data_IF_396363249599
#
_entry.id   IF_396363249599
#
_cell.length_a   1.000
_cell.length_b   1.000
_cell.length_c   1.000
_cell.angle_alpha   90.00
_cell.angle_beta   90.00
_cell.angle_gamma   90.00
#
_symmetry.space_group_name_H-M   'P 1'
#
loop_
_entity.id
_entity.type
_entity.pdbx_description
1 polymer ?
#
# COMPACT_ATOMS: atom_id res chain seq x y z
N UNK A 1 0.82 9.79 -12.41
CA UNK A 1 0.04 9.12 -13.09
C UNK A 1 -1.54 9.61 -13.13
N UNK A 2 -2.12 10.66 -12.72
CA UNK A 2 -3.79 11.26 -13.47
C UNK A 2 -3.31 10.64 -14.77
N UNK A 3 -3.04 11.54 -15.40
CA UNK A 3 -2.57 11.90 -16.81
C UNK A 3 -3.19 10.44 -17.18
N UNK A 4 -2.46 9.50 -16.70
CA UNK A 4 -2.08 8.22 -17.18
C UNK A 4 -3.42 7.46 -17.08
N UNK A 5 -4.31 7.42 -16.20
CA UNK A 5 -5.60 6.69 -15.44
C UNK A 5 -6.31 7.51 -16.39
N UNK A 6 -6.02 8.91 -16.99
CA UNK A 6 -7.53 9.18 -17.79
C UNK A 6 -7.18 8.87 -19.19
N UNK A 7 -5.78 8.85 -19.64
CA UNK A 7 -5.54 8.01 -21.12
C UNK A 7 -5.87 6.51 -21.47
N UNK A 8 -5.89 5.88 -20.69
CA UNK A 8 -6.31 3.91 -20.64
C UNK A 8 -7.24 3.97 -19.84
N UNK A 9 -8.27 2.54 -19.66
CA UNK A 9 -9.27 2.04 -19.40
C UNK A 9 -9.12 0.99 -18.14
N UNK A 10 -7.78 1.06 -18.43
CA UNK A 10 -7.43 0.23 -17.18
C UNK A 10 -5.52 0.52 -17.24
N UNK A 11 -4.92 0.86 -16.32
CA UNK A 11 -3.33 0.96 -15.82
C UNK A 11 -2.93 -0.44 -15.98
N UNK A 12 -3.41 -0.74 -14.15
CA UNK A 12 -2.82 -1.91 -13.44
C UNK A 12 -3.23 -3.45 -14.30
N UNK A 13 -3.04 -4.66 -13.46
CA UNK A 13 -3.28 -5.51 -13.76
C UNK A 13 -4.66 -5.89 -13.65
N UNK A 14 -5.21 -4.82 -12.70
CA UNK A 14 -6.58 -5.50 -12.12
C UNK A 14 -6.82 -6.86 -11.44
N UNK A 15 -5.71 -7.31 -11.06
CA UNK A 15 -5.64 -8.74 -9.98
C UNK A 15 -4.71 -7.79 -8.76
N UNK A 16 -5.47 -8.22 -7.46
CA UNK A 16 -4.52 -7.89 -6.03
C UNK A 16 -2.97 -8.25 -6.53
N UNK A 17 -2.00 -7.31 -5.72
CA UNK A 17 -0.75 -7.87 -5.23
C UNK A 17 -0.57 -9.25 -4.69
N UNK A 18 0.62 -10.80 -5.11
CA UNK A 18 0.59 -11.44 -4.67
C UNK A 18 0.67 -11.58 -3.14
N UNK A 19 1.87 -10.17 -2.54
CA UNK A 19 2.74 -9.66 -1.32
C UNK A 19 1.10 -9.67 -0.53
N UNK A 20 0.14 -8.88 -1.17
CA UNK A 20 -0.82 -8.62 -0.14
C UNK A 20 -1.73 -10.44 0.15
N UNK A 21 -1.85 -11.33 -0.96
CA UNK A 21 -2.99 -11.98 -0.45
C UNK A 21 -1.89 -12.97 0.48
N UNK A 22 -0.47 -12.90 0.39
CA UNK A 22 0.74 -13.97 1.22
C UNK A 22 0.66 -12.94 2.75
N UNK A 23 0.54 -12.28 3.04
CA UNK A 23 0.77 -11.44 4.00
C UNK A 23 -0.60 -11.20 4.84
N UNK A 24 -2.04 -10.84 4.16
CA UNK A 24 -3.11 -10.73 4.78
C UNK A 24 -4.56 -11.61 5.02
N UNK A 25 -4.05 -12.70 4.41
CA UNK A 25 -5.19 -13.91 4.12
C UNK A 25 -5.29 -14.37 5.75
N UNK A 26 -3.86 -14.49 6.53
CA UNK A 26 -3.93 -15.18 8.05
C UNK A 26 -4.13 -14.06 8.72
N UNK A 27 -4.53 -12.52 8.41
CA UNK A 27 -4.88 -11.63 9.39
C UNK A 27 -5.92 -11.47 10.19
N UNK A 28 -6.39 -10.97 11.36
CA UNK A 28 -7.28 -10.94 11.70
C UNK A 28 -8.23 -9.93 10.56
N UNK A 29 -9.58 -9.61 10.61
CA UNK A 29 -9.97 -8.95 9.58
C UNK A 29 -10.72 -7.80 10.75
N UNK A 30 -10.38 -6.52 10.09
CA UNK A 30 -10.67 -5.45 10.88
C UNK A 30 -10.68 -4.05 9.95
N UNK A 31 -10.04 -3.02 10.75
CA UNK A 31 -10.06 -2.09 9.21
C UNK A 31 -8.91 -2.19 8.55
N UNK A 32 -8.72 -0.91 7.57
CA UNK A 32 -7.69 -1.67 6.71
C UNK A 32 -7.41 0.01 5.92
N UNK A 33 -6.26 0.17 5.63
CA UNK A 33 -6.22 1.67 4.81
C UNK A 33 -5.30 1.23 3.69
N UNK A 34 -5.25 1.17 2.70
CA UNK A 34 -4.62 1.22 1.25
C UNK A 34 -3.94 2.16 0.68
N UNK A 35 -2.99 2.78 0.98
CA UNK A 35 -2.40 3.89 0.72
C UNK A 35 -2.12 3.69 -1.03
N UNK A 36 -2.29 4.86 -1.73
CA UNK A 36 -1.47 4.83 -3.15
C UNK A 36 -2.85 3.03 -3.67
N UNK A 37 -3.82 3.49 -3.71
CA UNK A 37 -5.29 2.85 -3.73
C UNK A 37 -4.73 2.00 -5.42
N UNK A 38 -4.63 3.04 -6.49
CA UNK A 38 -4.38 3.00 -7.50
C UNK A 38 -5.84 2.42 -8.19
N UNK A 39 -6.49 1.30 -8.63
CA UNK A 39 -7.36 1.19 -9.65
C UNK A 39 -8.35 0.77 -8.43
N UNK A 40 -8.06 0.15 -7.23
CA UNK A 40 -8.50 -0.52 -6.22
C UNK A 40 -8.39 -2.61 -6.15
N UNK A 41 -7.57 -2.58 -6.89
CA UNK A 41 -7.71 -4.22 -6.99
C UNK A 41 -7.03 -4.81 -5.49
N UNK A 42 -6.58 -4.14 -4.88
CA UNK A 42 -5.91 -4.51 -3.61
C UNK A 42 -6.77 -4.32 -2.30
N UNK A 43 -7.61 -2.85 -2.38
CA UNK A 43 -8.65 -2.68 -1.57
C UNK A 43 -10.00 -3.28 -1.69
N UNK A 44 -10.28 -3.37 -2.93
CA UNK A 44 -11.40 -4.30 -3.34
C UNK A 44 -11.65 -6.03 -2.78
N UNK A 45 -9.77 -6.76 -3.28
CA UNK A 45 -10.10 -8.00 -2.15
C UNK A 45 -10.05 -8.08 -0.66
N UNK A 46 -9.32 -7.15 -0.23
CA UNK A 46 -9.15 -6.60 1.21
C UNK A 46 -11.55 -6.58 1.67
N UNK A 47 -11.77 -5.99 0.74
CA UNK A 47 -13.04 -5.47 1.42
C UNK A 47 -13.96 -6.82 0.92
N UNK A 48 -13.64 -7.74 0.10
CA UNK A 48 -14.43 -8.68 -0.03
C UNK A 48 -14.20 -10.16 0.80
N UNK A 49 -12.92 -9.75 1.37
CA UNK A 49 -12.46 -10.81 3.16
C UNK A 49 -13.64 -10.13 4.06
N UNK A 50 -14.11 -9.36 4.11
CA UNK A 50 -14.96 -8.58 5.03
C UNK A 50 -14.20 -7.08 5.85
N UNK A 51 -13.00 -6.80 5.57
CA UNK A 51 -12.45 -5.55 6.16
C UNK A 51 -12.97 -4.85 5.82
N UNK A 52 -13.18 -3.10 6.76
CA UNK A 52 -13.42 -2.17 6.60
C UNK A 52 -12.54 -1.34 6.14
N UNK A 53 -12.51 -1.34 4.62
CA UNK A 53 -11.42 -0.73 3.48
C UNK A 53 -11.55 0.53 3.51
N UNK A 54 -10.44 2.21 3.38
CA UNK A 54 -10.36 3.06 2.66
C UNK A 54 -9.21 2.98 2.10
N UNK A 55 -9.36 3.33 0.55
CA UNK A 55 -8.45 3.47 -0.01
C UNK A 55 -8.17 5.09 -0.79
N UNK A 56 -6.76 5.60 -0.83
CA UNK A 56 -6.72 6.74 -0.90
C UNK A 56 -5.59 7.03 -1.98
N UNK A 57 -5.51 7.58 -2.92
CA UNK A 57 -4.73 8.33 -4.02
C UNK A 57 -4.75 9.54 -4.11
N UNK A 58 -3.83 9.97 -5.03
CA UNK A 58 -4.22 10.87 -5.47
C UNK A 58 -4.78 11.70 -6.46
N UNK A 59 -4.94 10.47 -7.69
CA UNK A 59 -5.46 10.75 -8.72
C UNK A 59 -6.76 10.54 -8.63
N UNK A 60 -7.70 11.68 -8.79
CA UNK A 60 -9.34 11.20 -8.67
C UNK A 60 -9.89 9.92 -9.78
N UNK A 61 -8.83 9.73 -11.00
CA UNK A 61 -9.01 8.92 -11.60
C UNK A 61 -9.70 7.52 -11.15
N UNK A 62 -8.11 7.30 -10.39
CA UNK A 62 -7.71 6.07 -9.91
C UNK A 62 -8.80 6.00 -8.39
N UNK A 63 -9.54 7.05 -7.62
CA UNK A 63 -10.28 7.02 -6.91
C UNK A 63 -11.50 6.60 -7.32
N UNK A 64 -11.92 7.69 -8.47
CA UNK A 64 -13.23 7.04 -9.11
C UNK A 64 -13.46 5.07 -9.77
N UNK A 65 -12.44 5.21 -9.74
CA UNK A 65 -12.59 3.56 -10.45
C UNK A 65 -12.22 2.51 -9.43
N UNK A 66 -11.40 2.67 -8.15
CA UNK A 66 -11.84 2.20 -6.65
C UNK A 66 -13.53 2.03 -6.34
N UNK A 67 -13.89 3.20 -6.32
CA UNK A 67 -15.06 3.53 -5.91
C UNK A 67 -16.46 2.73 -6.67
N UNK A 68 -15.98 2.61 -8.02
CA UNK A 68 -16.68 1.55 -8.87
C UNK A 68 -16.97 0.64 -8.84
N UNK A 69 -15.60 -0.16 -8.22
CA UNK A 69 -15.58 -1.93 -7.75
C UNK A 69 -16.91 -1.62 -6.28
N UNK A 70 -16.94 -0.47 -5.62
CA UNK A 70 -18.02 -0.37 -4.32
C UNK A 70 -17.11 -0.75 -3.04
N UNK A 71 -15.92 -0.08 -3.18
CA UNK A 71 -15.05 0.44 -2.09
C UNK A 71 -14.71 1.53 -1.41
N UNK A 72 -14.85 2.32 -0.44
CA UNK A 72 -14.52 3.51 0.02
C UNK A 72 -12.85 3.99 -0.65
N UNK A 73 -13.16 5.07 -0.90
CA UNK A 73 -12.05 5.69 -1.67
C UNK A 73 -12.15 7.26 -1.35
N UNK A 74 -10.87 7.97 -0.90
CA UNK A 74 -10.69 9.41 -1.22
C UNK A 74 -9.28 10.05 -2.20
N UNK A 75 -9.14 11.04 -2.49
CA UNK A 75 -8.89 11.49 -3.19
C UNK A 75 -7.88 12.34 -1.91
N UNK A 76 -6.81 12.06 -1.82
CA UNK A 76 -5.71 12.16 -0.74
C UNK A 76 -4.38 12.01 -1.21
N UNK A 77 -3.19 13.07 -0.91
CA UNK A 77 -2.14 12.76 -0.71
C UNK A 77 -1.73 11.77 0.87
N UNK A 78 -0.67 11.50 0.81
CA UNK A 78 -0.27 10.69 1.92
C UNK A 78 0.23 11.64 3.11
N UNK A 79 0.87 12.65 2.53
CA UNK A 79 1.22 13.82 3.60
C UNK A 79 0.36 14.45 4.40
N UNK A 80 -0.87 14.60 3.54
CA UNK A 80 -1.73 15.64 4.20
C UNK A 80 -2.93 14.82 4.78
N UNK A 81 -3.38 13.37 4.33
CA UNK A 81 -4.03 12.58 5.00
C UNK A 81 -4.42 12.33 6.60
N UNK A 82 -5.11 12.61 7.20
CA UNK A 82 -5.01 12.48 8.19
C UNK A 82 -6.04 11.69 9.24
N UNK A 83 -6.66 10.73 9.96
CA UNK A 83 -7.18 9.68 10.06
C UNK A 83 -6.79 9.05 11.64
N UNK A 84 -8.04 8.52 12.06
CA UNK A 84 -7.67 7.16 13.08
C UNK A 84 -7.13 5.98 12.96
N UNK A 85 -6.00 5.63 13.42
CA UNK A 85 -5.38 4.30 13.34
C UNK A 85 -6.45 2.95 12.33
N UNK A 86 -5.25 2.36 11.59
CA UNK A 86 -6.11 1.36 11.51
C UNK A 86 -4.95 0.07 11.70
N UNK A 87 -6.17 -1.12 11.59
CA UNK A 87 -5.55 -2.73 11.65
C UNK A 87 -4.30 -2.88 11.11
N UNK A 88 -4.60 -2.51 9.59
CA UNK A 88 -3.61 -3.08 8.45
C UNK A 88 -3.63 -1.66 7.80
N UNK A 89 -1.81 -1.57 7.39
CA UNK A 89 -1.63 -0.35 6.69
C UNK A 89 -1.05 -1.18 5.46
N UNK A 90 -1.49 -0.97 3.98
CA UNK A 90 0.00 -1.38 2.90
C UNK A 90 -0.27 0.08 2.12
N UNK A 91 0.91 -0.36 1.50
CA UNK A 91 1.66 0.09 0.60
C UNK A 91 2.48 -0.57 -0.36
N UNK A 92 2.04 -0.67 -1.66
CA UNK A 92 2.85 -1.44 -2.61
C UNK A 92 3.05 0.18 -3.69
N UNK A 93 4.67 -0.67 -3.92
CA UNK A 93 4.99 0.53 -5.35
C UNK A 93 4.71 2.26 -4.65
N UNK A 94 4.14 2.86 -3.33
CA UNK A 94 4.09 4.08 -3.06
C UNK A 94 5.11 5.46 -3.29
N UNK A 95 4.63 6.15 -2.83
CA UNK A 95 5.52 7.04 -3.26
C UNK A 95 5.56 8.10 -1.24
N UNK A 96 5.81 7.55 -0.19
CA UNK A 96 6.28 7.78 0.79
C UNK A 96 7.66 8.44 0.89
N UNK A 97 7.97 9.39 1.27
CA UNK A 97 9.03 10.27 1.24
C UNK A 97 9.67 9.48 2.41
N UNK A 98 11.31 9.70 2.06
CA UNK A 98 12.46 9.24 3.32
C UNK A 98 12.84 10.07 4.08
N UNK A 99 11.86 10.56 4.30
CA UNK A 99 11.93 11.44 5.84
C UNK A 99 11.21 11.44 6.90
N UNK A 100 12.18 11.74 8.22
CA UNK A 100 11.58 11.27 9.71
C UNK A 100 9.69 12.08 9.57
N UNK A 101 9.40 12.80 9.22
CA UNK A 101 8.11 13.76 8.92
C UNK A 101 7.00 12.24 8.59
N UNK A 102 7.68 12.15 7.37
CA UNK A 102 6.79 10.53 6.74
C UNK A 102 6.87 9.28 7.46
N UNK A 103 7.84 9.07 7.57
CA UNK A 103 7.64 7.93 8.52
C UNK A 103 6.68 7.53 9.76
N UNK A 104 7.04 9.03 10.64
CA UNK A 104 6.22 9.54 11.47
C UNK A 104 4.72 9.64 11.43
N UNK A 105 4.55 9.84 10.49
CA UNK A 105 2.74 9.97 10.00
C UNK A 105 2.21 8.52 9.45
N UNK A 106 3.26 7.93 8.78
CA UNK A 106 3.27 6.16 8.26
C UNK A 106 2.80 5.67 9.42
N UNK A 107 3.45 5.47 10.58
CA UNK A 107 3.36 5.10 11.64
C UNK A 107 2.16 5.33 12.97
N UNK A 108 1.78 6.63 12.55
CA UNK A 108 0.35 6.95 12.95
C UNK A 108 -0.84 6.39 12.36
N UNK A 109 -0.57 5.77 11.78
CA UNK A 109 -1.69 5.20 11.02
C UNK A 109 -1.87 4.00 11.40
N UNK A 110 -0.79 3.03 12.33
CA UNK A 110 -0.88 1.46 12.40
C UNK A 110 -1.44 1.51 13.59
N UNK A 111 -2.59 1.04 13.83
CA UNK A 111 -3.04 1.00 15.59
C UNK A 111 -2.29 -0.03 16.24
N UNK A 112 -2.42 -0.03 17.67
CA UNK A 112 -1.96 -0.57 18.60
C UNK A 112 -2.35 -2.42 18.11
N UNK A 113 -1.02 -3.32 17.75
CA UNK A 113 -1.44 -4.56 17.65
C UNK A 113 -1.46 -5.09 15.77
N UNK A 114 -1.77 -3.57 15.19
CA UNK A 114 -1.81 -3.25 13.79
C UNK A 114 -0.31 -3.89 13.07
N UNK A 115 -0.70 -3.97 11.54
CA UNK A 115 0.24 -4.21 10.87
C UNK A 115 0.58 -3.43 9.85
N UNK A 116 1.66 -3.45 9.25
CA UNK A 116 2.27 -2.51 8.33
C UNK A 116 2.57 -3.29 7.16
N UNK A 117 1.93 -3.25 6.17
CA UNK A 117 2.59 -3.94 4.83
C UNK A 117 2.98 -3.19 3.82
N UNK A 118 4.52 -3.34 3.88
CA UNK A 118 5.06 -2.14 3.31
C UNK A 118 5.36 -3.20 1.91
N UNK A 119 5.33 -2.82 0.19
CA UNK A 119 6.09 -3.36 -0.53
C UNK A 119 6.70 -2.03 -1.84
N UNK A 120 7.70 -2.95 -2.42
CA UNK A 120 8.32 -1.97 -3.62
C UNK A 120 9.07 -2.81 -3.90
N UNK A 121 8.87 -2.39 -5.68
CA UNK A 121 10.32 -2.80 -6.83
C UNK A 121 11.81 -3.17 -5.87
N UNK A 122 12.09 -4.16 -5.97
CA UNK A 122 13.85 -3.92 -5.97
C UNK A 122 14.38 -2.99 -6.72
N UNK A 123 15.15 -1.33 -6.06
CA UNK A 123 15.22 -0.50 -6.62
C UNK A 123 15.84 0.56 -6.16
N UNK A 124 17.01 1.72 -6.17
CA UNK A 124 17.25 2.37 -5.18
C UNK A 124 16.52 4.10 -5.52
N UNK A 125 16.17 4.24 -4.53
CA UNK A 125 15.39 5.88 -4.34
C UNK A 125 16.11 6.63 -3.28
N UNK A 126 16.87 8.16 -3.62
CA UNK A 126 16.68 9.10 -2.21
C UNK A 126 15.88 9.64 -1.64
N UNK A 127 14.63 9.58 -2.60
CA UNK A 127 13.61 10.81 -2.44
C UNK A 127 12.59 9.81 -1.90
N UNK A 128 12.78 8.00 -2.36
CA UNK A 128 11.24 7.74 -1.95
C UNK A 128 11.80 6.66 -0.46
N UNK A 129 11.08 6.53 0.55
CA UNK A 129 11.22 5.16 1.53
C UNK A 129 11.54 4.19 0.85
N UNK A 130 12.41 3.50 0.19
CA UNK A 130 12.41 2.09 0.00
C UNK A 130 12.17 1.33 1.28
N UNK A 131 11.99 0.04 1.01
CA UNK A 131 11.94 -1.11 2.93
C UNK A 131 13.20 -1.09 3.38
N UNK A 132 13.98 -0.99 2.44
CA UNK A 132 15.49 -1.00 3.54
C UNK A 132 15.48 -0.11 4.11
N UNK A 133 15.46 1.10 3.82
CA UNK A 133 15.43 2.69 4.21
C UNK A 133 14.73 2.36 5.64
N UNK A 134 13.35 2.24 5.00
CA UNK A 134 12.46 2.64 6.14
C UNK A 134 12.72 1.47 7.25
N UNK A 135 13.29 -0.04 7.43
CA UNK A 135 13.24 -0.78 8.46
C UNK A 135 13.93 -0.06 9.39
N UNK A 136 15.16 0.63 8.73
CA UNK A 136 15.85 0.98 9.53
C UNK A 136 15.87 2.48 10.62
N UNK A 137 14.48 3.01 9.79
CA UNK A 137 14.37 4.63 10.39
C UNK A 137 12.41 4.23 11.32
N UNK A 138 12.28 3.58 11.14
CA UNK A 138 11.11 3.01 12.45
C UNK A 138 11.28 3.39 13.43
N UNK A 139 10.08 3.60 14.24
CA UNK A 139 10.45 3.99 15.88
C UNK A 139 9.56 3.64 16.26
N UNK A 140 8.59 3.12 15.91
CA UNK A 140 6.94 2.85 16.81
C UNK A 140 6.82 1.16 16.14
N UNK A 141 7.79 0.96 15.62
CA UNK A 141 6.96 -0.15 14.96
C UNK A 141 8.00 -1.27 14.66
N UNK A 142 7.86 -2.57 14.80
CA UNK A 142 9.06 -3.82 14.86
C UNK A 142 9.17 -4.50 14.04
N UNK A 143 10.32 -4.53 12.91
CA UNK A 143 10.30 -5.02 12.40
C UNK A 143 9.40 -6.82 12.06
N UNK A 144 9.08 -7.53 11.27
CA UNK A 144 8.65 -8.73 11.78
C UNK A 144 9.65 -9.52 10.11
N UNK A 145 8.84 -9.51 9.18
CA UNK A 145 9.68 -9.19 8.25
C UNK A 145 10.65 -8.66 6.98
N UNK A 146 11.45 -8.82 6.80
CA UNK A 146 12.15 -8.03 5.70
C UNK A 146 12.60 -9.43 4.61
N UNK A 147 12.79 -8.75 3.53
CA UNK A 147 12.76 -10.04 1.80
C UNK A 147 12.83 -9.70 0.72
N UNK A 148 13.34 -10.11 0.26
CA UNK A 148 13.34 -10.27 -1.31
C UNK A 148 12.95 -11.07 -1.88
N UNK A 149 11.38 -10.87 -3.13
CA UNK A 149 10.68 -12.08 -3.78
C UNK A 149 11.06 -11.65 -5.07
N UNK A 150 10.87 -12.97 -5.85
CA UNK A 150 10.39 -12.69 -7.35
C UNK A 150 8.96 -12.10 -7.54
N UNK A 151 8.64 -11.23 -8.65
CA UNK A 151 7.20 -11.31 -8.63
C UNK A 151 6.88 -12.11 -9.72
N UNK A 152 5.19 -12.31 -9.23
CA UNK A 152 4.69 -13.14 -9.81
C UNK A 152 3.39 -12.34 -10.78
N UNK A 153 3.59 -10.65 -11.30
CA UNK A 153 2.68 -10.33 -11.70
C UNK A 153 3.13 -10.58 -13.34
N UNK A 154 1.74 -10.20 -13.84
CA UNK A 154 1.52 -10.64 -15.67
C UNK A 154 0.89 -9.46 -16.14
N UNK A 155 1.19 -8.64 -16.55
CA UNK A 155 0.23 -7.49 -17.60
C UNK A 155 0.70 -6.60 -16.31
N UNK A 156 0.25 -5.52 -17.25
CA UNK A 156 0.09 -4.14 -16.33
C UNK A 156 1.29 -3.25 -15.92
N UNK A 157 0.86 -2.21 -15.98
CA UNK A 157 2.38 -1.00 -15.88
C UNK A 157 3.37 -1.43 -15.00
N UNK A 158 3.24 -2.15 -13.98
CA UNK A 158 4.40 -2.51 -13.04
C UNK A 158 5.03 -4.12 -13.39
N UNK A 159 4.53 -4.71 -14.52
CA UNK A 159 5.38 -6.43 -14.59
C UNK A 159 6.49 -6.09 -15.68
N UNK A 160 6.77 -5.46 -15.68
CA UNK A 160 8.43 -5.16 -16.12
C UNK A 160 9.52 -5.10 -15.37
N UNK A 161 9.13 -5.36 -13.89
CA UNK A 161 10.15 -5.02 -12.48
C UNK A 161 10.18 -6.93 -12.15
N UNK A 162 11.25 -7.53 -11.93
CA UNK A 162 11.45 -8.88 -11.91
C UNK A 162 11.04 -9.17 -9.99
N UNK A 163 11.94 -8.47 -8.93
CA UNK A 163 11.56 -8.85 -7.88
C UNK A 163 11.36 -7.31 -6.86
N UNK A 164 10.57 -8.15 -5.60
CA UNK A 164 10.19 -6.97 -4.95
C UNK A 164 11.06 -7.07 -3.49
N UNK A 165 10.82 -6.05 -2.97
CA UNK A 165 11.42 -5.93 -1.25
C UNK A 165 9.93 -5.80 -0.36
N UNK A 166 10.13 -6.80 0.55
CA UNK A 166 8.86 -6.79 1.10
C UNK A 166 8.87 -6.31 2.81
N UNK A 167 8.86 -5.70 3.36
CA UNK A 167 8.59 -5.01 4.70
C UNK A 167 7.66 -5.37 5.30
N UNK A 168 7.51 -6.44 6.23
CA UNK A 168 5.80 -6.20 7.47
C UNK A 168 6.57 -5.82 9.17
N UNK A 169 5.49 -4.87 9.36
CA UNK A 169 6.11 -4.02 10.89
C UNK A 169 4.81 -4.48 11.62
N UNK A 170 4.71 -4.39 12.62
CA UNK A 170 4.08 -4.13 13.67
C UNK A 170 4.01 -3.17 14.65
N UNK A 171 2.81 -2.58 15.46
CA UNK A 171 2.68 -1.95 16.68
C UNK A 171 2.69 -3.08 17.53
N UNK A 172 3.69 -2.97 18.51
CA UNK A 172 2.97 -3.62 19.75
C UNK A 172 2.55 -3.22 20.89
#
# INVERSE_FOLDING_TARGET
MEERYRSAAQVWSGSPNATLVDYASDLPVGTALDIGCGEGADAQWLHERGWQVLGIDFAPTAVARTKARGVPAEVATFDEFSHAPFDLVTVHYGSVRATAREVALLEKLVAKGGTLLYVHHDMQSEEIAMPEWLAENLTELTVQTFRRSPRRVSGGAGAHHTSDVILVAKRL
#
